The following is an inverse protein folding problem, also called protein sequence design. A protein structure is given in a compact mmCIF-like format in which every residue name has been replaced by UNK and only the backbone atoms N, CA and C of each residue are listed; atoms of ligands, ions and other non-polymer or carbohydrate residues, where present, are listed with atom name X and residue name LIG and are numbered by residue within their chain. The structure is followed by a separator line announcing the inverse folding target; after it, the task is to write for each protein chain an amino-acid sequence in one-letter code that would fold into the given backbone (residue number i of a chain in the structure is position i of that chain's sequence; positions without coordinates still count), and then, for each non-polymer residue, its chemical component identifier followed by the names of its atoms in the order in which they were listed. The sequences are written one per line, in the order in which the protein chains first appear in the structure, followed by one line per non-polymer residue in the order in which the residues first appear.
data_IF_053303436088
#
_entry.id   IF_053303436088
#
_cell.length_a   1.000
_cell.length_b   1.000
_cell.length_c   1.000
_cell.angle_alpha   90.00
_cell.angle_beta   90.00
_cell.angle_gamma   90.00
#
_symmetry.space_group_name_H-M   'P 1'
#
loop_
_entity.id
_entity.type
_entity.pdbx_description
1 polymer ?
#
# COMPACT_ATOMS: atom_id res chain seq x y z
N UNK A 1 0.96 -26.04 -32.60
CA UNK A 1 1.53 -24.45 -31.81
C UNK A 1 -0.12 -24.16 -31.93
N UNK A 2 -0.04 -24.27 -30.60
CA UNK A 2 -1.81 -23.07 -30.64
C UNK A 2 -1.13 -22.36 -29.99
N UNK A 3 -1.98 -21.30 -30.65
CA UNK A 3 -1.42 -19.85 -29.97
C UNK A 3 -2.67 -19.67 -28.93
N UNK A 4 -2.09 -19.73 -27.42
CA UNK A 4 -3.03 -19.39 -26.27
C UNK A 4 -3.06 -17.86 -26.81
N UNK A 5 -4.92 -18.01 -26.95
CA UNK A 5 -5.61 -16.64 -26.95
C UNK A 5 -5.37 -15.61 -26.01
N UNK A 6 -4.55 -14.44 -25.79
CA UNK A 6 -4.55 -13.52 -24.94
C UNK A 6 -5.61 -13.16 -24.43
N UNK A 7 -6.09 -12.94 -23.39
CA UNK A 7 -7.17 -12.81 -22.78
C UNK A 7 -7.55 -11.17 -23.38
N UNK A 8 -8.18 -11.30 -24.11
CA UNK A 8 -8.84 -9.70 -24.66
C UNK A 8 -9.13 -8.65 -23.50
N UNK A 9 -8.98 -7.40 -23.38
CA UNK A 9 -8.87 -6.35 -22.44
C UNK A 9 -10.26 -5.99 -22.33
N UNK A 10 -11.45 -7.12 -23.09
CA UNK A 10 -12.49 -7.12 -23.08
C UNK A 10 -13.09 -8.03 -22.09
N UNK A 11 -12.87 -9.07 -21.88
CA UNK A 11 -12.53 -9.92 -20.66
C UNK A 11 -12.51 -9.57 -19.49
N UNK A 12 -11.43 -8.74 -18.92
CA UNK A 12 -11.17 -7.60 -18.09
C UNK A 12 -11.99 -6.69 -17.59
N UNK A 13 -12.78 -5.90 -18.05
CA UNK A 13 -13.91 -5.38 -18.01
C UNK A 13 -14.74 -5.22 -16.57
N UNK A 14 -14.77 -6.72 -15.88
CA UNK A 14 -15.47 -7.01 -14.94
C UNK A 14 -14.21 -6.72 -13.72
N UNK A 15 -13.34 -7.16 -14.15
CA UNK A 15 -12.39 -6.85 -13.14
C UNK A 15 -12.01 -5.16 -12.95
N UNK A 16 -11.82 -4.76 -13.63
CA UNK A 16 -11.93 -3.11 -13.70
C UNK A 16 -13.17 -2.43 -12.99
N UNK A 17 -14.39 -3.12 -12.85
CA UNK A 17 -15.43 -2.65 -12.18
C UNK A 17 -15.58 -2.90 -11.17
N UNK A 18 -14.42 -4.29 -10.81
CA UNK A 18 -14.57 -4.59 -9.25
C UNK A 18 -13.14 -3.98 -8.44
N UNK A 19 -12.60 -3.45 -9.35
CA UNK A 19 -11.17 -2.35 -8.88
C UNK A 19 -11.90 -1.33 -8.83
N UNK A 20 -12.45 -0.52 -9.56
CA UNK A 20 -13.44 0.26 -9.47
C UNK A 20 -14.35 0.57 -8.04
N UNK A 21 -14.84 -0.18 -7.97
CA UNK A 21 -16.17 -0.63 -6.76
C UNK A 21 -15.11 -0.53 -5.43
N UNK A 22 -13.88 -1.00 -5.22
CA UNK A 22 -12.73 -1.32 -4.20
C UNK A 22 -12.44 -0.21 -3.63
N UNK A 23 -11.76 0.57 -4.84
CA UNK A 23 -11.26 2.11 -4.78
C UNK A 23 -12.31 2.73 -3.86
N UNK A 24 -13.46 2.99 -5.40
CA UNK A 24 -14.72 3.94 -4.46
C UNK A 24 -15.35 3.81 -2.53
N UNK A 25 -15.12 1.99 -2.24
CA UNK A 25 -15.40 2.21 -1.25
C UNK A 25 -14.31 2.28 -0.24
N UNK A 26 -13.25 1.87 -0.52
CA UNK A 26 -12.01 2.35 0.23
C UNK A 26 -11.52 3.76 0.38
N UNK A 27 -11.97 4.44 -0.80
CA UNK A 27 -11.83 6.12 -0.47
C UNK A 27 -13.57 6.38 -0.03
N UNK A 28 -14.49 5.93 0.00
CA UNK A 28 -15.57 6.84 1.23
C UNK A 28 -15.29 6.20 1.92
N UNK A 29 -14.36 5.16 2.86
CA UNK A 29 -13.77 4.78 4.05
C UNK A 29 -12.63 5.63 4.30
N UNK A 30 -11.95 6.46 3.69
CA UNK A 30 -10.93 7.37 3.94
C UNK A 30 -11.68 8.73 4.20
N UNK A 31 -12.52 8.92 3.26
CA UNK A 31 -13.43 10.12 3.81
C UNK A 31 -13.91 10.04 4.75
N UNK A 32 -14.50 8.89 5.11
CA UNK A 32 -15.51 9.26 6.59
C UNK A 32 -14.57 8.87 7.88
N UNK A 33 -13.10 8.34 7.86
CA UNK A 33 -12.38 8.52 8.88
C UNK A 33 -11.67 9.60 8.97
N UNK A 34 -11.68 10.61 8.17
CA UNK A 34 -10.97 12.13 8.12
C UNK A 34 -12.48 13.01 8.50
N UNK A 35 -13.75 12.83 7.82
CA UNK A 35 -15.19 13.20 8.61
C UNK A 35 -14.85 13.14 10.08
N UNK A 36 -14.72 12.22 10.79
CA UNK A 36 -14.22 11.59 11.99
C UNK A 36 -13.10 12.39 12.46
N UNK A 37 -12.37 12.11 12.49
CA UNK A 37 -11.10 13.08 13.16
C UNK A 37 -11.15 14.53 13.24
N UNK A 38 -11.80 15.29 12.00
CA UNK A 38 -12.17 16.59 12.09
C UNK A 38 -13.24 16.59 12.95
N UNK A 39 -14.15 15.64 12.82
CA UNK A 39 -15.69 16.35 14.07
C UNK A 39 -15.51 16.07 15.08
N UNK A 40 -13.67 15.09 15.81
CA UNK A 40 -13.93 15.09 16.94
C UNK A 40 -13.28 15.69 17.34
N UNK A 41 -12.24 16.54 16.60
CA UNK A 41 -11.06 17.78 17.09
C UNK A 41 -11.88 19.21 16.99
N UNK A 42 -12.99 19.00 16.43
CA UNK A 42 -13.92 20.77 16.20
C UNK A 42 -14.19 20.32 17.78
N UNK A 43 -14.98 19.45 18.06
CA UNK A 43 -15.89 19.29 19.29
C UNK A 43 -15.24 20.05 20.30
N UNK A 44 -13.64 19.22 20.54
CA UNK A 44 -12.79 19.17 21.60
C UNK A 44 -12.39 21.08 21.75
N UNK A 45 -11.62 21.20 20.34
CA UNK A 45 -11.06 22.74 20.57
C UNK A 45 -11.83 23.43 20.70
N UNK A 46 -13.43 23.62 19.72
CA UNK A 46 -14.56 24.57 20.53
C UNK A 46 -14.66 24.62 21.67
N UNK A 47 -14.72 23.19 22.56
CA UNK A 47 -14.95 23.28 24.11
C UNK A 47 -14.01 23.91 25.02
N UNK A 48 -12.45 23.68 24.03
CA UNK A 48 -10.87 24.07 24.91
C UNK A 48 -11.55 25.91 24.80
N UNK A 49 -11.95 26.53 23.20
CA UNK A 49 -11.68 27.56 23.39
C UNK A 49 -13.20 28.55 24.30
N UNK A 50 -14.08 27.58 24.08
CA UNK A 50 -15.15 28.19 25.29
C UNK A 50 -14.53 28.30 26.68
N UNK A 51 -14.32 26.81 27.01
CA UNK A 51 -13.51 27.21 28.56
C UNK A 51 -12.16 28.60 28.67
N UNK A 52 -11.37 28.58 27.56
CA UNK A 52 -10.55 29.35 27.97
C UNK A 52 -10.73 30.99 28.07
N UNK A 53 -11.76 31.34 27.19
CA UNK A 53 -12.62 32.17 27.19
C UNK A 53 -13.70 32.40 27.88
N UNK A 54 -14.09 31.86 28.74
CA UNK A 54 -15.15 32.29 29.97
C UNK A 54 -14.51 32.35 31.27
N UNK A 55 -12.98 31.66 31.16
CA UNK A 55 -12.17 32.08 32.82
C UNK A 55 -11.77 33.44 33.05
N UNK A 56 -12.26 33.76 34.41
CA UNK A 56 -11.83 35.16 34.54
C UNK A 56 -10.31 35.47 34.97
N UNK A 57 -9.34 34.60 34.77
CA UNK A 57 -8.02 34.72 34.91
C UNK A 57 -7.46 33.84 33.61
N UNK A 58 -7.12 34.62 32.49
CA UNK A 58 -6.28 34.03 31.01
C UNK A 58 -4.62 34.30 31.74
N UNK A 59 -4.17 33.03 32.04
CA UNK A 59 -2.64 32.45 32.44
C UNK A 59 -1.61 32.45 30.98
N UNK A 60 -0.48 32.44 31.15
CA UNK A 60 0.00 32.04 29.73
C UNK A 60 0.36 30.84 29.46
N UNK A 61 -0.02 29.56 30.70
CA UNK A 61 0.31 28.26 30.86
C UNK A 61 -0.96 27.96 29.80
N UNK A 62 -2.37 28.35 30.43
CA UNK A 62 -3.48 28.69 29.56
C UNK A 62 -3.22 28.62 27.98
N UNK A 63 -3.11 29.15 27.69
CA UNK A 63 -2.87 29.69 26.16
C UNK A 63 -2.03 28.64 25.39
N UNK A 64 -0.67 27.85 26.49
CA UNK A 64 -0.02 27.17 25.70
C UNK A 64 -1.12 25.43 25.62
N UNK A 65 -1.83 25.30 26.83
CA UNK A 65 -2.91 24.29 26.25
C UNK A 65 -3.61 24.01 24.93
N UNK A 66 -4.09 25.52 24.41
CA UNK A 66 -4.97 25.59 23.58
C UNK A 66 -4.13 25.50 22.42
N UNK A 67 -2.78 26.23 22.33
CA UNK A 67 -1.78 26.07 21.17
C UNK A 67 -1.83 24.20 21.44
N UNK A 68 -1.30 23.76 21.95
CA UNK A 68 -0.96 22.25 22.02
C UNK A 68 -2.21 21.31 21.66
N UNK A 69 -3.65 21.57 21.58
CA UNK A 69 -4.86 20.88 21.22
C UNK A 69 -5.01 21.15 19.86
N UNK A 70 -4.49 22.67 19.43
CA UNK A 70 -4.51 22.78 17.86
C UNK A 70 -3.07 22.02 17.16
N UNK A 71 -2.24 21.66 17.98
CA UNK A 71 -1.24 21.35 16.97
C UNK A 71 -1.26 19.74 17.29
N UNK A 72 -1.98 19.21 17.90
CA UNK A 72 -2.73 17.76 18.43
C UNK A 72 -3.45 17.31 17.33
N UNK A 73 -4.18 18.56 16.70
CA UNK A 73 -5.42 18.18 15.92
C UNK A 73 -4.89 18.24 14.86
N UNK A 74 -4.32 19.39 14.41
CA UNK A 74 -3.83 18.90 12.67
C UNK A 74 -2.48 17.47 12.60
N UNK A 75 -1.65 17.33 13.58
CA UNK A 75 -0.70 16.50 12.90
C UNK A 75 -1.60 15.45 13.60
N UNK A 76 -2.67 14.82 14.32
CA UNK A 76 -3.12 13.48 14.03
C UNK A 76 -4.03 13.68 13.35
N UNK A 77 -4.75 14.41 12.48
CA UNK A 77 -5.35 14.35 11.45
C UNK A 77 -4.33 14.22 10.32
N UNK A 78 -3.39 14.83 10.05
CA UNK A 78 -2.27 14.64 8.93
C UNK A 78 -1.79 13.12 8.63
N UNK A 79 -1.26 13.04 10.06
CA UNK A 79 -0.56 11.54 10.48
C UNK A 79 -1.97 10.34 10.05
N UNK A 80 -3.42 10.67 10.06
CA UNK A 80 -4.04 9.65 9.97
C UNK A 80 -4.61 9.68 8.56
N UNK A 81 -4.42 10.89 7.80
CA UNK A 81 -4.87 10.82 6.36
C UNK A 81 -3.59 10.13 5.73
N UNK A 82 -2.23 10.57 5.80
CA UNK A 82 -0.98 10.29 5.21
C UNK A 82 -1.24 8.63 5.56
N UNK A 83 -1.47 7.75 6.60
CA UNK A 83 -1.19 6.11 7.18
C UNK A 83 -2.95 5.45 6.31
N UNK A 84 -4.30 6.21 5.74
CA UNK A 84 -5.19 5.57 5.32
C UNK A 84 -4.98 5.98 3.91
N UNK A 85 -4.59 6.57 3.44
CA UNK A 85 -4.44 7.26 2.14
C UNK A 85 -3.06 5.88 1.34
N UNK A 86 -2.16 6.02 2.75
CA UNK A 86 -1.19 4.48 2.09
C UNK A 86 -1.97 3.00 2.39
N UNK A 87 -2.54 3.11 3.32
CA UNK A 87 -2.99 1.62 3.47
C UNK A 87 -4.33 1.35 2.42
N UNK A 88 -5.16 2.50 2.23
CA UNK A 88 -6.30 2.14 0.57
C UNK A 88 -5.63 1.86 -0.60
N UNK A 89 -3.99 2.59 -0.70
CA UNK A 89 -3.57 2.68 -1.80
C UNK A 89 -2.77 0.86 -1.64
N UNK A 90 -2.06 0.46 -0.50
CA UNK A 90 -1.84 -0.72 -1.00
C UNK A 90 -2.95 -1.90 -0.73
N UNK A 91 -4.20 -1.31 -0.20
CA UNK A 91 -5.27 -2.62 -0.51
C UNK A 91 -5.63 -3.13 -1.93
N UNK A 92 -5.22 -1.57 -2.70
CA UNK A 92 -5.53 -1.69 -4.38
C UNK A 92 -4.73 -2.39 -5.22
N UNK A 93 -3.34 -2.11 -4.46
CA UNK A 93 -2.32 -3.11 -5.06
C UNK A 93 -2.70 -4.15 -5.12
N UNK A 94 -3.10 -4.79 -3.68
CA UNK A 94 -3.11 -6.30 -3.39
C UNK A 94 -4.59 -6.65 -3.98
N UNK A 95 -5.58 -6.08 -4.13
CA UNK A 95 -6.27 -6.54 -5.17
C UNK A 95 -6.07 -7.06 -6.79
N UNK A 96 -5.17 -6.07 -7.34
CA UNK A 96 -4.95 -5.93 -8.57
C UNK A 96 -3.78 -7.18 -8.49
N UNK A 97 -2.75 -7.30 -7.50
CA UNK A 97 -1.80 -8.28 -7.30
C UNK A 97 -2.54 -9.89 -7.57
N UNK A 98 -3.31 -9.37 -6.61
CA UNK A 98 -4.16 -10.98 -6.33
C UNK A 98 -4.61 -11.82 -7.55
N UNK A 99 -5.12 -11.06 -8.70
CA UNK A 99 -5.97 -11.33 -9.73
C UNK A 99 -4.96 -11.41 -11.32
N UNK A 100 -3.48 -11.06 -10.81
CA UNK A 100 -2.90 -11.10 -11.74
C UNK A 100 -1.77 -12.62 -12.09
N UNK A 101 -2.24 -13.50 -11.98
CA UNK A 101 -1.28 -14.65 -11.82
C UNK A 101 -0.65 -14.64 -13.48
N UNK A 102 -0.80 -14.63 -14.48
CA UNK A 102 -0.33 -14.46 -15.76
C UNK A 102 0.80 -13.60 -15.79
N UNK A 103 0.57 -12.40 -15.21
CA UNK A 103 1.65 -11.57 -14.79
C UNK A 103 3.01 -12.24 -13.96
N UNK A 104 2.63 -12.90 -12.71
CA UNK A 104 3.21 -13.42 -12.08
C UNK A 104 3.91 -14.12 -12.39
N UNK A 105 3.34 -15.19 -13.40
CA UNK A 105 4.07 -16.40 -13.80
C UNK A 105 4.96 -15.84 -15.05
N UNK A 106 4.49 -14.78 -15.79
CA UNK A 106 5.40 -14.48 -16.98
C UNK A 106 6.62 -13.74 -16.88
N UNK A 107 6.41 -12.92 -15.79
CA UNK A 107 8.06 -11.92 -14.62
C UNK A 107 8.28 -13.36 -14.33
N UNK A 108 8.36 -14.26 -13.44
CA UNK A 108 9.10 -15.56 -13.03
C UNK A 108 9.67 -16.33 -14.22
N UNK A 109 9.07 -16.66 -15.24
CA UNK A 109 9.53 -16.75 -16.68
C UNK A 109 10.80 -16.05 -17.16
N UNK A 110 10.18 -14.56 -17.80
CA UNK A 110 11.44 -13.77 -18.03
C UNK A 110 12.67 -14.01 -17.18
N UNK A 111 12.70 -13.70 -15.83
CA UNK A 111 13.96 -13.73 -14.60
C UNK A 111 14.48 -15.36 -14.61
N UNK A 112 13.95 -16.46 -15.00
CA UNK A 112 14.54 -17.36 -14.97
C UNK A 112 15.32 -17.61 -16.30
N UNK A 113 14.73 -17.45 -17.05
CA UNK A 113 15.24 -17.33 -18.85
C UNK A 113 16.31 -16.62 -18.89
N UNK A 114 16.22 -14.99 -18.09
CA UNK A 114 17.75 -14.29 -17.99
C UNK A 114 18.92 -15.25 -17.15
N UNK A 115 18.36 -16.11 -15.91
CA UNK A 115 19.17 -16.61 -15.16
C UNK A 115 19.81 -17.93 -15.90
N UNK A 116 19.18 -18.03 -16.61
CA UNK A 116 20.01 -19.16 -17.60
C UNK A 116 20.94 -18.96 -18.95
N UNK A 117 20.28 -17.28 -19.36
CA UNK A 117 21.03 -16.99 -20.31
C UNK A 117 22.07 -16.31 -20.11
N UNK A 118 22.45 -15.81 -18.46
CA UNK A 118 24.02 -15.81 -17.65
C UNK A 118 23.69 -14.02 -17.57
N UNK A 119 22.78 -13.58 -17.74
CA UNK A 119 22.33 -12.02 -17.78
C UNK A 119 22.18 -11.58 -16.23
N UNK A 120 21.68 -12.98 -14.82
CA UNK A 120 21.25 -12.31 -13.65
C UNK A 120 22.11 -13.78 -12.91
N UNK A 121 22.86 -13.14 -11.82
CA UNK A 121 23.21 -14.50 -11.05
C UNK A 121 23.39 -14.29 -9.43
N UNK A 122 23.32 -14.77 -8.76
CA UNK A 122 22.78 -15.43 -7.44
C UNK A 122 23.74 -14.62 -6.90
N UNK A 123 22.96 -13.71 -5.89
CA UNK A 123 23.93 -12.20 -5.18
C UNK A 123 24.17 -11.30 -5.63
N UNK A 124 23.95 -11.14 -7.52
CA UNK A 124 23.93 -10.18 -8.20
C UNK A 124 23.37 -9.20 -7.26
N UNK A 125 23.47 -7.67 -7.61
CA UNK A 125 22.67 -6.38 -7.46
C UNK A 125 22.13 -5.84 -8.50
N UNK A 126 21.63 -6.68 -9.38
CA UNK A 126 20.69 -6.57 -10.47
C UNK A 126 19.41 -6.16 -10.19
N UNK A 127 18.77 -5.55 -10.34
CA UNK A 127 17.14 -5.22 -10.39
C UNK A 127 16.47 -5.60 -11.23
N UNK A 128 14.76 -6.26 -10.77
CA UNK A 128 14.12 -7.21 -11.68
C UNK A 128 14.08 -6.06 -12.92
N UNK A 129 13.71 -4.61 -12.63
CA UNK A 129 13.42 -3.51 -13.76
C UNK A 129 13.97 -3.22 -14.49
N UNK A 130 15.61 -3.89 -14.19
CA UNK A 130 16.69 -3.97 -15.80
C UNK A 130 16.60 -5.12 -16.94
N UNK A 131 15.78 -5.81 -15.70
CA UNK A 131 15.63 -7.97 -16.76
C UNK A 131 14.47 -7.23 -17.41
N UNK A 132 13.58 -7.26 -16.37
CA UNK A 132 11.74 -7.31 -17.19
C UNK A 132 11.32 -5.71 -17.15
N UNK A 133 10.59 -5.49 -18.01
CA UNK A 133 10.03 -4.14 -18.41
C UNK A 133 8.72 -4.68 -17.80
N UNK A 134 8.02 -3.81 -16.84
CA UNK A 134 6.76 -3.91 -16.12
C UNK A 134 5.73 -3.88 -17.67
N UNK A 135 5.86 -2.52 -18.47
CA UNK A 135 4.85 -1.76 -19.29
C UNK A 135 4.77 -3.10 -20.77
N UNK A 136 5.97 -3.79 -20.71
CA UNK A 136 5.88 -4.46 -21.76
C UNK A 136 5.44 -6.06 -21.44
N UNK A 137 5.58 -6.75 -20.80
CA UNK A 137 4.80 -8.08 -20.18
C UNK A 137 3.45 -7.19 -19.75
N UNK A 138 3.40 -6.04 -19.25
CA UNK A 138 1.76 -6.41 -19.17
C UNK A 138 0.81 -6.24 -20.61
N UNK A 139 1.61 -5.34 -21.77
CA UNK A 139 0.94 -5.73 -22.55
C UNK A 139 1.09 -6.91 -23.59
N UNK A 140 2.15 -7.60 -23.46
CA UNK A 140 2.28 -8.60 -23.86
C UNK A 140 1.04 -9.96 -22.99
N UNK A 141 0.74 -9.99 -21.77
CA UNK A 141 -0.13 -10.17 -20.99
C UNK A 141 -2.01 -9.78 -21.26
N UNK A 142 -1.88 -8.71 -21.05
CA UNK A 142 -3.38 -7.90 -21.40
C UNK A 142 -3.14 -6.72 -22.34
N UNK A 143 -2.50 -7.04 -23.65
CA UNK A 143 -2.84 -5.50 -24.30
C UNK A 143 -2.70 -4.41 -24.06
N UNK A 144 -3.45 -2.96 -24.02
CA UNK A 144 -3.16 -1.95 -23.77
C UNK A 144 -3.95 -1.84 -22.41
N UNK A 145 -2.81 -1.37 -21.80
CA UNK A 145 -3.14 -1.23 -19.94
C UNK A 145 -2.96 0.05 -19.68
N UNK A 146 -4.62 0.86 -19.15
CA UNK A 146 -4.19 2.06 -18.89
C UNK A 146 -2.96 2.43 -17.79
N UNK A 147 -2.55 4.29 -18.11
CA UNK A 147 -0.90 4.41 -17.23
C UNK A 147 -1.11 4.32 -15.91
N UNK A 148 -2.37 4.48 -15.54
CA UNK A 148 -2.79 4.02 -13.46
C UNK A 148 -2.26 2.90 -13.29
N UNK A 149 -2.31 1.76 -14.18
CA UNK A 149 -2.62 0.41 -14.25
C UNK A 149 -1.01 -0.18 -13.89
N UNK A 150 -0.11 0.13 -15.44
CA UNK A 150 1.14 0.32 -15.22
C UNK A 150 2.23 1.12 -14.30
N UNK A 151 1.49 2.26 -13.40
CA UNK A 151 2.26 2.33 -12.36
C UNK A 151 2.26 1.01 -11.19
N UNK A 152 1.20 0.39 -11.03
CA UNK A 152 1.19 -0.54 -9.99
C UNK A 152 1.81 -2.01 -10.09
N UNK A 153 2.38 -2.17 -12.03
CA UNK A 153 3.00 -3.18 -12.25
C UNK A 153 4.42 -2.61 -11.73
N UNK A 154 4.88 -1.67 -12.10
CA UNK A 154 6.10 -0.87 -12.11
C UNK A 154 7.01 -1.06 -10.69
N UNK A 155 5.31 -0.87 -10.04
CA UNK A 155 5.71 -0.59 -8.17
C UNK A 155 5.46 -1.96 -7.87
N UNK A 156 5.34 -2.98 -8.07
CA UNK A 156 5.26 -4.32 -7.57
C UNK A 156 6.65 -5.13 -8.29
N UNK A 157 7.14 -4.74 -9.70
CA UNK A 157 8.28 -4.97 -10.06
C UNK A 157 9.81 -4.51 -8.94
N UNK A 158 9.20 -3.02 -8.90
CA UNK A 158 10.34 -2.43 -8.32
C UNK A 158 10.79 -2.63 -6.50
N UNK A 159 9.64 -3.58 -5.98
CA UNK A 159 9.54 -4.33 -4.65
C UNK A 159 10.38 -5.63 -4.90
N UNK A 160 10.51 -6.34 -5.59
CA UNK A 160 10.64 -7.96 -5.60
C UNK A 160 12.55 -7.64 -5.69
N UNK A 161 12.80 -8.84 -3.94
CA UNK A 161 13.87 -8.81 -3.82
C UNK A 161 14.50 -10.13 -4.54
N UNK A 162 15.34 -8.93 -5.68
CA UNK A 162 15.80 -10.41 -6.76
C UNK A 162 16.77 -11.36 -6.10
N UNK A 163 17.98 -10.96 -5.37
CA UNK A 163 18.57 -11.95 -4.92
C UNK A 163 18.05 -12.10 -3.77
N UNK A 164 17.80 -12.29 -3.27
CA UNK A 164 16.63 -13.23 -2.18
C UNK A 164 15.83 -13.82 -2.39
N UNK A 165 15.39 -14.21 -3.61
CA UNK A 165 13.95 -15.41 -4.57
C UNK A 165 15.22 -15.78 -4.86
N UNK A 166 16.12 -15.83 -5.65
CA UNK A 166 17.12 -16.64 -6.42
C UNK A 166 17.84 -17.23 -5.83
N UNK A 167 17.96 -16.97 -4.38
CA UNK A 167 18.97 -17.78 -3.03
C UNK A 167 17.96 -18.71 -2.95
N UNK A 168 16.69 -18.32 -2.60
CA UNK A 168 15.66 -19.33 -2.03
C UNK A 168 15.06 -20.26 -3.29
N UNK A 169 15.58 -20.39 -4.69
CA UNK A 169 14.88 -21.23 -5.84
C UNK A 169 16.22 -21.77 -6.12
N UNK A 170 17.23 -21.52 -5.61
CA UNK A 170 19.04 -21.98 -5.83
C UNK A 170 18.49 -23.35 -6.67
N UNK A 171 18.44 -24.47 -5.73
CA UNK A 171 18.20 -26.04 -5.69
C UNK A 171 17.35 -26.54 -7.22
N UNK A 172 16.08 -25.62 -7.21
CA UNK A 172 15.55 -25.71 -8.59
C UNK A 172 16.08 -25.21 -9.64
N UNK A 173 16.82 -24.10 -9.56
CA UNK A 173 17.98 -23.70 -10.83
C UNK A 173 19.21 -24.78 -11.18
N UNK A 174 19.83 -25.20 -9.90
CA UNK A 174 21.42 -26.35 -9.94
C UNK A 174 20.36 -27.61 -10.82
N UNK A 175 19.16 -27.93 -9.79
CA UNK A 175 18.84 -28.91 -10.87
C UNK A 175 18.05 -29.23 -12.58
N UNK A 176 18.58 -27.41 -12.97
CA UNK A 176 17.83 -27.43 -14.28
C UNK A 176 16.31 -27.61 -14.70
N UNK A 177 15.85 -27.28 -13.88
CA UNK A 177 14.08 -27.86 -13.69
C UNK A 177 13.84 -26.57 -13.87
N UNK A 178 13.53 -25.95 -15.75
CA UNK A 178 13.12 -24.59 -15.01
C UNK A 178 11.41 -24.49 -14.90
N UNK A 179 10.17 -25.65 -15.09
CA UNK A 179 9.06 -25.17 -14.70
C UNK A 179 8.91 -25.39 -13.16
N UNK A 180 9.64 -25.89 -12.40
CA UNK A 180 9.59 -26.15 -10.42
C UNK A 180 10.02 -24.67 -10.21
N UNK A 181 11.15 -24.26 -11.24
CA UNK A 181 11.69 -22.88 -10.77
C UNK A 181 11.05 -21.58 -10.78
N UNK A 182 10.08 -21.71 -12.17
CA UNK A 182 8.73 -20.45 -12.18
C UNK A 182 8.22 -20.81 -11.09
N UNK A 183 7.34 -22.03 -10.76
CA UNK A 183 6.32 -22.10 -10.08
C UNK A 183 7.15 -21.91 -8.07
N UNK A 184 7.84 -21.78 -8.22
CA UNK A 184 8.43 -21.39 -6.76
C UNK A 184 8.87 -20.72 -6.50
N UNK A 185 9.43 -19.66 -7.59
CA UNK A 185 9.89 -17.92 -7.66
C UNK A 185 8.49 -17.74 -7.72
N UNK A 186 7.22 -17.78 -8.09
CA UNK A 186 5.76 -17.44 -8.33
C UNK A 186 5.33 -17.21 -6.76
N UNK A 187 5.43 -18.46 -6.06
CA UNK A 187 5.24 -19.00 -5.13
C UNK A 187 5.92 -18.12 -3.58
N UNK A 188 7.21 -17.54 -3.78
CA UNK A 188 8.16 -16.90 -2.96
C UNK A 188 7.44 -15.79 -3.48
N UNK A 189 6.91 -14.89 -4.96
CA UNK A 189 6.24 -13.76 -5.15
C UNK A 189 5.17 -13.22 -4.08
N UNK A 190 4.49 -14.27 -4.23
CA UNK A 190 3.21 -14.78 -3.09
C UNK A 190 3.21 -14.42 -2.08
N UNK A 191 3.62 -15.24 -1.31
CA UNK A 191 4.57 -14.69 0.03
C UNK A 191 4.90 -13.69 0.67
N UNK A 192 5.82 -13.35 -0.27
CA UNK A 192 6.52 -12.01 0.04
C UNK A 192 5.50 -10.22 0.05
N UNK A 193 4.93 -10.61 -0.78
CA UNK A 193 3.63 -9.43 -0.99
C UNK A 193 2.82 -9.25 0.07
N UNK A 194 2.48 -10.88 0.83
CA UNK A 194 1.40 -10.76 2.11
C UNK A 194 1.99 -10.93 3.08
N UNK A 195 2.95 -11.09 3.49
CA UNK A 195 4.10 -11.38 4.45
C UNK A 195 4.32 -9.46 5.08
N UNK A 196 5.13 -9.07 3.58
CA UNK A 196 5.96 -8.38 3.79
C UNK A 196 5.43 -6.60 2.91
N UNK A 197 4.41 -6.35 2.10
CA UNK A 197 4.22 -5.75 1.36
C UNK A 197 2.89 -4.89 2.01
N UNK A 198 1.91 -6.12 2.16
CA UNK A 198 0.53 -5.76 2.30
C UNK A 198 0.25 -5.53 3.90
N UNK A 199 0.60 -4.61 4.27
CA UNK A 199 -0.10 -3.51 5.84
C UNK A 199 -1.33 -3.70 6.28
N UNK A 200 -1.74 -4.67 6.96
CA UNK A 200 -3.43 -4.59 7.52
C UNK A 200 -3.87 -4.11 8.74
N UNK A 201 -2.44 -3.55 9.35
CA UNK A 201 -2.67 -2.95 10.70
C UNK A 201 -3.17 -1.70 10.56
N UNK A 202 -3.38 -0.94 9.21
CA UNK A 202 -3.07 0.82 9.36
C UNK A 202 -4.65 0.67 9.87
N UNK A 203 -5.59 0.30 9.61
CA UNK A 203 -6.52 0.98 10.19
C UNK A 203 -6.11 1.64 11.60
N UNK A 204 -6.12 0.14 12.47
CA UNK A 204 -6.12 0.18 13.97
C UNK A 204 -5.20 1.22 14.10
N UNK A 205 -4.02 1.09 13.51
CA UNK A 205 -3.33 2.49 13.86
C UNK A 205 -4.01 3.53 14.21
N UNK A 206 -4.75 4.27 13.16
CA UNK A 206 -5.22 5.11 12.59
C UNK A 206 -6.55 5.41 14.13
N UNK A 207 -7.38 4.28 14.18
CA UNK A 207 -7.84 4.14 15.58
C UNK A 207 -7.14 4.29 16.87
N UNK A 208 -5.92 3.78 16.95
CA UNK A 208 -5.25 4.29 18.08
C UNK A 208 -4.86 5.51 18.67
N UNK A 209 -4.55 6.19 17.29
CA UNK A 209 -4.48 7.29 16.75
C UNK A 209 -5.18 8.58 17.67
N UNK A 210 -6.52 8.36 16.68
CA UNK A 210 -7.69 8.84 17.23
C UNK A 210 -7.89 8.86 18.60
N UNK A 211 -7.54 7.96 19.83
CA UNK A 211 -7.75 7.66 20.96
C UNK A 211 -6.78 8.08 21.77
N UNK A 212 -5.84 7.98 21.08
CA UNK A 212 -4.50 8.83 21.76
C UNK A 212 -4.68 10.55 21.83
N UNK A 213 -5.24 10.76 20.57
CA UNK A 213 -5.58 12.39 20.50
C UNK A 213 -6.62 12.79 21.26
N UNK A 214 -8.16 11.97 21.55
CA UNK A 214 -9.01 12.35 22.17
C UNK A 214 -8.44 12.41 24.01
N UNK A 215 -7.71 11.33 24.03
CA UNK A 215 -7.34 11.47 25.26
C UNK A 215 -6.32 12.65 26.00
N UNK A 216 -5.20 13.20 24.88
CA UNK A 216 -4.66 14.46 24.93
C UNK A 216 -5.51 15.87 24.85
N UNK A 217 -6.51 15.88 24.31
CA UNK A 217 -7.64 16.89 24.58
C UNK A 217 -8.46 16.74 25.48
N UNK A 218 -8.17 15.74 26.27
CA UNK A 218 -9.69 15.49 27.42
C UNK A 218 -8.47 16.12 28.72
N UNK A 219 -7.10 15.51 28.69
CA UNK A 219 -6.19 16.40 29.62
C UNK A 219 -5.82 18.03 29.44
N UNK A 220 -5.35 17.92 28.01
CA UNK A 220 -5.13 19.60 28.02
C UNK A 220 -6.43 20.21 28.56
N UNK A 221 -7.77 19.97 28.05
CA UNK A 221 -8.94 20.75 28.76
C UNK A 221 -9.21 20.37 30.19
N UNK A 222 -8.79 19.89 30.99
CA UNK A 222 -8.45 19.33 32.22
C UNK A 222 -7.76 20.69 33.19
N UNK A 223 -6.45 20.67 32.58
CA UNK A 223 -5.81 21.89 32.70
C UNK A 223 -6.27 23.11 32.69
N UNK A 224 -6.93 23.44 31.41
CA UNK A 224 -7.23 24.40 30.88
C UNK A 224 -8.59 24.95 31.77
N UNK A 225 -9.28 23.96 32.27
CA UNK A 225 -10.40 24.39 33.60
C UNK A 225 -9.92 24.88 34.63
#
# INVERSE_FOLDING_TARGET
MEQEKGTTFQQTLPFLKEVGKHIAKTGFGVFMMMALFVATHLVFVTYGCFTYFTRAETTRESSIYLVVMLVVAVLSTLFAFAKMYKGAFMDTVALFFNKMDAFKTRIAEKIIDAYYAGKVKIGGSTKVGTIVNAKEVATEVYGNVPGRVQKIFSFILNRIPMAEFLTTIKADLDANNREKAVAHFTNELNRYFEENVFDRTYKRTVYLVLLMAVALHVVAIYYLS
#
